data_IF_730473924010
#
_entry.id   IF_730473924010
#
_cell.length_a   1.000
_cell.length_b   1.000
_cell.length_c   1.000
_cell.angle_alpha   90.00
_cell.angle_beta   90.00
_cell.angle_gamma   90.00
#
_symmetry.space_group_name_H-M   'P 1'
#
loop_
_entity.id
_entity.type
_entity.pdbx_description
1 polymer ?
#
# COMPACT_ATOMS: atom_id res chain seq x y z
N UNK A 1 17.62 -18.62 11.09
CA UNK A 1 16.83 -18.37 12.86
C UNK A 1 17.37 -16.90 12.77
N UNK A 2 18.53 -16.51 13.47
CA UNK A 2 18.99 -15.37 13.95
C UNK A 2 19.20 -14.37 12.94
N UNK A 3 20.09 -14.43 11.46
CA UNK A 3 20.33 -13.52 10.21
C UNK A 3 18.96 -12.78 10.10
N UNK A 4 17.33 -13.19 10.17
CA UNK A 4 16.36 -12.34 9.67
C UNK A 4 16.44 -11.27 10.96
N UNK A 5 16.25 -11.54 11.69
CA UNK A 5 16.12 -10.42 13.06
C UNK A 5 17.80 -9.62 12.52
N UNK A 6 19.08 -10.00 12.52
CA UNK A 6 20.14 -8.86 12.36
C UNK A 6 20.28 -8.39 11.02
N UNK A 7 19.45 -8.58 9.84
CA UNK A 7 18.68 -7.95 8.88
C UNK A 7 18.10 -6.98 8.92
N UNK A 8 16.86 -6.99 9.39
CA UNK A 8 15.62 -6.34 9.94
C UNK A 8 16.22 -5.20 10.88
N UNK A 9 17.41 -5.11 11.54
CA UNK A 9 17.96 -4.14 12.49
C UNK A 9 18.90 -3.58 11.79
N UNK A 10 19.58 -4.05 10.94
CA UNK A 10 20.46 -3.26 9.94
C UNK A 10 19.99 -2.25 8.95
N UNK A 11 18.94 -2.93 8.52
CA UNK A 11 17.84 -2.10 7.57
C UNK A 11 17.58 -0.91 8.22
N UNK A 12 16.69 -1.26 9.73
CA UNK A 12 16.21 0.12 10.40
C UNK A 12 17.22 1.32 11.09
N UNK A 13 18.58 0.47 11.07
CA UNK A 13 19.50 1.41 11.66
C UNK A 13 20.14 2.07 9.84
N UNK A 14 20.27 1.86 9.06
CA UNK A 14 20.48 2.69 7.86
C UNK A 14 19.68 3.44 7.47
N UNK A 15 17.85 3.28 7.36
CA UNK A 15 16.99 3.94 7.35
C UNK A 15 17.20 5.27 8.01
N UNK A 16 17.69 4.92 9.32
CA UNK A 16 17.62 6.06 10.29
C UNK A 16 18.43 6.98 10.25
N UNK A 17 19.43 6.07 9.99
CA UNK A 17 21.16 7.15 9.88
C UNK A 17 20.76 8.07 8.70
N UNK A 18 20.06 7.35 7.78
CA UNK A 18 19.68 8.43 6.19
C UNK A 18 18.82 9.05 6.32
N UNK A 19 17.52 8.68 7.01
CA UNK A 19 16.60 9.68 7.34
C UNK A 19 16.25 11.00 6.85
N UNK A 20 17.19 11.79 7.67
CA UNK A 20 17.38 13.59 7.42
C UNK A 20 17.19 13.59 6.06
N UNK A 21 18.18 12.94 4.99
CA UNK A 21 17.71 12.88 3.34
C UNK A 21 16.68 12.48 2.82
N UNK A 22 16.46 10.72 3.35
CA UNK A 22 15.20 10.33 2.26
C UNK A 22 13.97 11.07 3.34
N UNK A 23 13.85 11.83 4.35
CA UNK A 23 12.62 12.73 4.26
C UNK A 23 12.24 13.58 3.58
N UNK A 24 13.29 14.19 2.47
CA UNK A 24 13.25 15.57 1.66
C UNK A 24 12.88 14.92 -0.04
N UNK A 25 12.80 13.61 0.35
CA UNK A 25 12.43 12.69 -0.98
C UNK A 25 10.64 13.22 -1.21
N UNK A 26 10.84 13.25 -2.92
CA UNK A 26 9.51 13.21 -3.46
C UNK A 26 9.02 11.62 -3.31
N UNK A 27 9.43 11.29 -3.10
CA UNK A 27 9.14 8.90 -3.15
C UNK A 27 8.73 8.70 -1.83
N UNK A 28 9.44 9.40 -0.30
CA UNK A 28 9.03 9.80 0.95
C UNK A 28 7.26 10.36 1.34
N UNK A 29 7.53 11.43 0.42
CA UNK A 29 6.11 11.93 0.42
C UNK A 29 4.65 11.24 -0.37
N UNK A 30 4.94 10.70 -1.42
CA UNK A 30 4.48 9.58 -2.48
C UNK A 30 4.13 8.47 -1.18
N UNK A 31 4.73 7.62 -0.73
CA UNK A 31 4.96 6.76 0.53
C UNK A 31 4.03 7.13 1.48
N UNK A 32 3.84 8.02 2.26
CA UNK A 32 3.91 8.97 3.00
C UNK A 32 1.66 8.89 2.85
N UNK A 33 1.57 9.19 1.61
CA UNK A 33 0.04 9.80 1.12
C UNK A 33 -0.58 8.24 0.88
N UNK A 34 0.52 7.23 0.35
CA UNK A 34 0.11 6.12 0.26
C UNK A 34 -0.38 4.77 1.68
N UNK A 35 0.76 5.23 2.71
CA UNK A 35 0.46 4.65 4.22
C UNK A 35 -0.58 5.49 4.86
N UNK A 36 -0.52 6.63 4.58
CA UNK A 36 -2.39 7.12 5.49
C UNK A 36 -3.35 6.40 4.67
N UNK A 37 -3.25 6.09 3.34
CA UNK A 37 -4.36 5.22 3.18
C UNK A 37 -4.28 3.26 2.98
N UNK A 38 -3.57 2.94 4.05
CA UNK A 38 -2.98 1.64 3.79
C UNK A 38 -4.60 0.52 3.81
N UNK A 39 -5.11 0.68 4.47
CA UNK A 39 -6.53 -0.74 4.62
C UNK A 39 -7.11 0.16 3.27
N UNK A 40 -7.63 1.11 3.00
CA UNK A 40 -8.48 1.15 1.42
C UNK A 40 -7.73 0.76 0.42
N UNK A 41 -6.08 0.84 0.11
CA UNK A 41 -5.35 0.25 -0.35
C UNK A 41 -5.41 -1.04 -0.83
N UNK A 42 -4.90 -1.48 0.49
CA UNK A 42 -5.07 -3.60 0.87
C UNK A 42 -6.54 -3.87 0.72
N UNK A 43 -7.30 -3.04 0.27
CA UNK A 43 -8.79 -3.60 0.21
C UNK A 43 -9.03 -3.35 -1.71
N UNK A 44 -8.53 -1.89 -1.89
CA UNK A 44 -8.47 -1.55 -3.16
C UNK A 44 -7.69 -2.80 -4.15
N UNK A 45 -6.41 -3.20 -3.88
CA UNK A 45 -5.58 -4.04 -4.18
C UNK A 45 -6.64 -5.11 -3.80
N UNK A 46 -6.77 -6.14 -3.33
CA UNK A 46 -7.53 -7.35 -2.95
C UNK A 46 -8.61 -6.86 -4.11
N UNK A 47 -9.58 -6.34 -4.09
CA UNK A 47 -10.71 -6.25 -4.96
C UNK A 47 -10.17 -6.06 -6.51
N UNK A 48 -9.08 -5.17 -6.63
CA UNK A 48 -8.33 -4.95 -8.02
C UNK A 48 -7.86 -7.07 -8.60
N UNK A 49 -7.67 -7.68 -7.71
CA UNK A 49 -6.66 -9.10 -7.79
C UNK A 49 -7.92 -10.19 -7.81
N UNK A 50 -8.49 -10.19 -6.92
CA UNK A 50 -9.90 -10.69 -7.00
C UNK A 50 -10.99 -10.91 -8.20
N UNK A 51 -11.16 -9.47 -8.70
CA UNK A 51 -12.16 -9.12 -9.87
C UNK A 51 -11.09 -9.54 -11.50
N UNK A 52 -9.49 -8.94 -11.39
CA UNK A 52 -8.76 -10.05 -12.23
C UNK A 52 -9.02 -11.38 -12.55
N UNK A 53 -7.85 -11.99 -11.43
CA UNK A 53 -7.84 -13.67 -11.14
C UNK A 53 -9.18 -14.14 -11.47
N UNK A 54 -10.18 -13.72 -10.27
CA UNK A 54 -11.32 -14.85 -9.88
C UNK A 54 -12.66 -14.27 -11.32
N UNK A 55 -12.65 -13.36 -11.48
CA UNK A 55 -14.09 -12.98 -12.00
C UNK A 55 -13.63 -12.78 -13.57
N UNK A 56 -12.83 -12.40 -14.25
CA UNK A 56 -12.42 -12.71 -15.73
C UNK A 56 -11.31 -14.03 -15.83
N UNK A 57 -11.16 -14.25 -14.81
CA UNK A 57 -10.70 -15.76 -14.93
C UNK A 57 -9.34 -16.01 -15.35
N UNK A 58 -8.75 -15.18 -15.46
CA UNK A 58 -7.25 -14.64 -15.81
C UNK A 58 -6.39 -16.09 -15.02
N UNK A 59 -7.09 -16.46 -13.35
CA UNK A 59 -6.63 -17.56 -12.66
C UNK A 59 -5.95 -18.39 -13.67
N UNK A 60 -4.55 -18.74 -13.28
CA UNK A 60 -3.52 -19.72 -14.26
C UNK A 60 -3.52 -19.77 -15.63
N UNK A 61 -3.71 -18.74 -16.07
CA UNK A 61 -4.07 -18.46 -17.73
C UNK A 61 -2.26 -17.60 -17.80
N UNK A 62 -2.10 -16.77 -16.95
CA UNK A 62 -1.17 -15.70 -16.68
C UNK A 62 0.14 -16.52 -16.65
N UNK A 63 0.85 -16.01 -17.61
CA UNK A 63 2.29 -16.79 -17.49
C UNK A 63 3.29 -16.01 -16.12
N UNK A 64 4.42 -16.69 -15.63
CA UNK A 64 4.96 -16.04 -14.58
C UNK A 64 5.49 -14.58 -14.76
N UNK A 65 6.06 -14.27 -16.53
CA UNK A 65 6.40 -13.11 -16.88
C UNK A 65 5.18 -11.79 -17.20
N UNK A 66 4.20 -12.03 -17.20
CA UNK A 66 2.93 -11.65 -17.50
C UNK A 66 2.43 -11.04 -15.77
N UNK A 67 2.33 -12.03 -14.83
CA UNK A 67 2.14 -11.70 -13.49
C UNK A 67 3.19 -10.40 -12.52
N UNK A 68 4.77 -10.94 -13.09
CA UNK A 68 5.46 -9.85 -12.73
C UNK A 68 5.42 -7.88 -13.45
N UNK A 69 4.37 -7.74 -14.82
CA UNK A 69 4.00 -6.84 -15.16
C UNK A 69 2.60 -6.48 -14.37
N UNK A 70 2.11 -7.58 -13.78
CA UNK A 70 0.53 -7.26 -13.28
C UNK A 70 0.75 -6.22 -11.68
N UNK A 71 1.99 -6.50 -11.19
CA UNK A 71 2.34 -6.26 -10.02
C UNK A 71 2.43 -4.87 -9.96
N UNK A 72 3.50 -4.38 -10.82
CA UNK A 72 3.46 -2.64 -11.05
C UNK A 72 2.28 -2.17 -11.52
N UNK A 73 1.52 -2.76 -12.60
CA UNK A 73 0.33 -2.06 -12.96
C UNK A 73 -0.78 -1.97 -11.88
N UNK A 74 -1.28 -2.99 -10.94
CA UNK A 74 -1.64 -2.86 -9.88
C UNK A 74 -1.31 -1.90 -8.86
N UNK A 75 0.19 -1.50 -8.28
CA UNK A 75 0.38 -1.17 -7.44
C UNK A 75 0.18 0.75 -8.00
N UNK A 76 0.29 0.64 -9.46
CA UNK A 76 0.20 2.22 -10.11
C UNK A 76 -0.88 2.29 -10.06
N UNK A 77 -1.79 1.60 -9.87
CA UNK A 77 -3.56 1.84 -10.23
C UNK A 77 -3.65 2.39 -8.60
N UNK A 78 -3.00 1.90 -7.14
CA UNK A 78 -3.60 2.44 -5.66
C UNK A 78 -2.58 3.30 -5.63
N UNK A 79 -1.37 3.78 -6.04
CA UNK A 79 -0.67 4.65 -5.83
C UNK A 79 -1.74 5.79 -6.75
N UNK A 80 -2.03 6.10 -8.00
CA UNK A 80 -2.42 6.89 -8.71
C UNK A 80 -3.99 7.31 -7.99
N UNK A 81 -4.79 6.16 -7.24
CA UNK A 81 -6.06 6.55 -6.56
C UNK A 81 -5.82 7.03 -5.42
N UNK A 82 -4.67 6.69 -4.49
CA UNK A 82 -4.64 7.22 -3.35
C UNK A 82 -4.40 8.81 -3.34
N UNK A 83 -3.18 8.99 -4.67
CA UNK A 83 -3.17 10.57 -4.99
C UNK A 83 -4.30 11.34 -5.05
N UNK A 84 -5.23 10.98 -6.48
CA UNK A 84 -6.15 11.48 -6.61
C UNK A 84 -7.41 11.29 -5.40
N UNK A 85 -7.57 10.36 -4.68
CA UNK A 85 -8.12 10.75 -3.16
C UNK A 85 -8.00 11.55 -2.63
N UNK A 86 -6.67 11.96 -2.29
CA UNK A 86 -5.65 12.36 -0.76
C UNK A 86 -5.89 14.06 -1.39
N UNK A 87 -5.99 14.47 -2.87
CA UNK A 87 -6.22 15.62 -3.46
C UNK A 87 -7.42 16.02 -2.48
N UNK A 88 -8.60 15.36 -2.66
CA UNK A 88 -10.01 15.87 -2.39
C UNK A 88 -10.38 15.54 -0.67
N UNK A 89 -9.99 14.54 -0.30
CA UNK A 89 -9.88 14.18 1.06
C UNK A 89 -9.03 14.14 1.79
N UNK A 90 -8.54 14.39 3.35
CA UNK A 90 -7.57 14.14 4.04
C UNK A 90 -7.85 12.40 4.94
N UNK A 91 -8.09 11.99 4.56
CA UNK A 91 -8.23 10.36 4.81
C UNK A 91 -8.61 9.34 3.48
N UNK A 92 -7.96 8.40 4.00
CA UNK A 92 -8.79 7.30 2.97
C UNK A 92 -10.24 7.00 3.74
N UNK A 93 -11.41 6.38 2.79
CA UNK A 93 -12.62 5.97 3.19
C UNK A 93 -12.59 4.96 4.12
N UNK A 94 -11.90 4.06 3.86
CA UNK A 94 -12.03 2.98 4.76
C UNK A 94 -11.46 3.18 6.25
N UNK A 95 -10.26 3.99 6.14
CA UNK A 95 -9.72 4.92 7.51
C UNK A 95 -10.77 5.61 8.10
N UNK A 96 -11.45 6.45 7.17
CA UNK A 96 -12.44 7.01 8.03
C UNK A 96 -13.60 6.50 8.29
N UNK A 97 -14.33 5.38 8.35
CA UNK A 97 -15.18 4.26 8.19
C UNK A 97 -15.02 3.92 9.85
N UNK A 98 -13.44 3.30 9.87
CA UNK A 98 -12.56 2.40 10.80
C UNK A 98 -12.43 3.66 12.36
N UNK A 99 -12.42 4.72 11.88
CA UNK A 99 -12.11 5.63 12.94
C UNK A 99 -13.96 6.14 13.27
N UNK A 100 -14.45 5.90 12.55
CA UNK A 100 -16.39 6.40 13.13
C UNK A 100 -16.52 5.04 13.82
N UNK A 101 -16.66 3.65 13.30
CA UNK A 101 -16.80 2.22 14.06
C UNK A 101 -16.06 2.18 15.40
N UNK A 102 -14.61 2.57 15.82
CA UNK A 102 -13.91 2.61 16.94
C UNK A 102 -14.52 3.39 17.53
N UNK A 103 -14.98 4.67 17.16
CA UNK A 103 -15.64 5.67 18.21
C UNK A 103 -16.97 5.14 18.66
N UNK A 104 -17.81 4.64 17.58
CA UNK A 104 -19.14 4.82 18.05
C UNK A 104 -18.96 3.04 19.16
N UNK A 105 -17.78 2.40 19.08
CA UNK A 105 -18.00 0.91 19.91
C UNK A 105 -17.84 1.16 21.24
N UNK A 106 -16.60 2.50 21.68
CA UNK A 106 -16.40 3.05 22.99
C UNK A 106 -16.88 3.98 23.73
N UNK A 107 -18.58 3.98 22.87
CA UNK A 107 -19.59 4.87 23.41
C UNK A 107 -20.49 3.67 24.31
#
# INVERSE_FOLDING_TARGET
>A
ELAAPLMMLGYVALIYAYWSRLAGWRLTRALERVGRMALSNYLLQTLICTTLFYRLGLFNQAGRAALLLWVPGVWGGCLLFSWLWLRRFRQGPMEWLWRRLTSATLR
#
